data_IF_049131732618
#
_entry.id   IF_049131732618
#
_cell.length_a   1.000
_cell.length_b   1.000
_cell.length_c   1.000
_cell.angle_alpha   90.00
_cell.angle_beta   90.00
_cell.angle_gamma   90.00
#
_symmetry.space_group_name_H-M   'P 1'
#
loop_
_entity.id
_entity.type
_entity.pdbx_description
1 polymer ?
#
# COMPACT_ATOMS: atom_id res chain seq x y z
N UNK A 1 -3.11 -15.63 -29.57
CA UNK A 1 -3.79 -15.65 -28.23
C UNK A 1 -5.27 -15.95 -28.52
N UNK A 2 -6.16 -16.88 -27.32
CA UNK A 2 -7.22 -16.67 -27.58
C UNK A 2 -8.08 -15.83 -26.57
N UNK A 3 -7.41 -14.78 -25.94
CA UNK A 3 -7.99 -13.79 -24.88
C UNK A 3 -6.60 -13.34 -23.82
N UNK A 4 -6.60 -12.17 -23.80
CA UNK A 4 -5.61 -11.44 -22.98
C UNK A 4 -6.27 -10.33 -22.38
N UNK A 5 -5.70 -10.16 -20.71
CA UNK A 5 -6.10 -9.28 -20.02
C UNK A 5 -5.24 -7.99 -19.70
N UNK A 6 -6.11 -6.73 -19.52
CA UNK A 6 -5.00 -5.74 -19.04
C UNK A 6 -5.70 -5.31 -17.79
N UNK A 7 -5.01 -4.38 -16.73
CA UNK A 7 -5.32 -4.23 -15.60
C UNK A 7 -4.14 -2.97 -14.90
N UNK A 8 -5.04 -1.93 -14.24
CA UNK A 8 -4.88 -1.41 -13.16
C UNK A 8 -4.02 -1.63 -12.03
N UNK A 9 -2.70 -1.01 -11.88
CA UNK A 9 -2.03 -1.77 -10.63
C UNK A 9 -1.59 -0.33 -9.76
N UNK A 10 -1.83 -0.42 -8.60
CA UNK A 10 -1.39 0.36 -7.79
C UNK A 10 -0.10 0.40 -7.02
N UNK A 11 0.97 1.11 -7.29
CA UNK A 11 2.43 0.56 -6.45
C UNK A 11 2.65 1.80 -5.54
N UNK A 12 3.54 1.01 -4.54
CA UNK A 12 4.35 2.17 -3.61
C UNK A 12 5.57 2.13 -3.82
N UNK A 13 6.06 3.12 -3.21
CA UNK A 13 7.36 3.42 -3.44
C UNK A 13 8.24 2.64 -2.71
N UNK A 14 8.20 2.05 -1.62
CA UNK A 14 8.57 0.83 -0.40
C UNK A 14 8.31 -0.69 -1.28
N UNK A 15 7.21 -0.53 -2.06
CA UNK A 15 6.78 -2.43 -2.40
C UNK A 15 5.92 -2.68 -1.11
N UNK A 16 5.43 -2.04 -0.21
CA UNK A 16 5.06 -2.59 0.63
C UNK A 16 3.00 -1.67 0.69
N UNK A 17 2.41 -2.75 0.92
CA UNK A 17 0.87 -2.16 1.40
C UNK A 17 0.70 -1.09 2.02
N UNK A 18 -0.34 -0.20 1.56
CA UNK A 18 -0.66 0.98 2.87
C UNK A 18 -2.22 0.48 3.48
N UNK A 19 -1.92 0.84 4.54
CA UNK A 19 -2.99 0.52 5.78
C UNK A 19 -3.26 1.35 6.78
N UNK A 20 -4.08 1.95 6.90
CA UNK A 20 -4.32 2.91 7.87
C UNK A 20 -5.26 3.98 8.01
N UNK A 21 -4.92 5.11 8.98
CA UNK A 21 -6.25 6.09 8.87
C UNK A 21 -5.50 7.00 8.02
N UNK A 22 -6.19 8.10 7.18
CA UNK A 22 -5.43 9.12 6.53
C UNK A 22 -5.91 10.50 7.49
N UNK A 23 -4.56 10.97 7.45
CA UNK A 23 -4.30 12.05 8.74
C UNK A 23 -5.36 13.46 7.92
N UNK A 24 -5.68 14.57 8.60
CA UNK A 24 -5.66 15.75 7.40
C UNK A 24 -4.36 16.00 6.77
N UNK A 25 -3.23 15.82 7.84
CA UNK A 25 -2.30 16.40 6.90
C UNK A 25 -2.08 15.83 5.37
N UNK A 26 -2.50 14.43 5.47
CA UNK A 26 -2.32 13.77 4.18
C UNK A 26 -3.25 14.24 3.20
N UNK A 27 -4.53 14.03 3.83
CA UNK A 27 -5.45 14.37 2.64
C UNK A 27 -5.88 15.74 2.46
N UNK A 28 -6.03 16.70 3.53
CA UNK A 28 -6.17 18.11 3.56
C UNK A 28 -7.85 18.12 3.70
N UNK A 29 -8.28 17.42 4.34
CA UNK A 29 -9.93 17.15 5.01
C UNK A 29 -9.60 17.12 6.45
N UNK A 30 -10.37 17.89 6.61
CA UNK A 30 -11.44 17.83 7.91
C UNK A 30 -11.74 16.60 8.81
N UNK A 31 -12.49 15.72 8.16
CA UNK A 31 -12.73 14.59 8.67
C UNK A 31 -11.40 13.81 9.30
N UNK A 32 -11.71 12.46 9.95
CA UNK A 32 -10.97 11.37 10.56
C UNK A 32 -11.76 10.14 9.74
N UNK A 33 -12.43 10.29 9.40
CA UNK A 33 -13.08 8.71 8.25
C UNK A 33 -12.70 8.34 7.29
N UNK A 34 -11.59 8.44 6.98
CA UNK A 34 -11.00 8.21 6.17
C UNK A 34 -9.54 7.20 6.05
N UNK A 35 -10.23 6.05 5.00
CA UNK A 35 -8.99 4.92 5.78
C UNK A 35 -8.44 4.18 4.16
N UNK A 36 -7.37 3.57 4.42
CA UNK A 36 -6.66 3.03 3.17
C UNK A 36 -6.39 1.91 3.31
N UNK A 37 -6.29 1.19 2.24
CA UNK A 37 -5.86 -0.34 2.32
C UNK A 37 -5.56 -0.78 0.89
N UNK A 38 -4.17 -0.21 -0.05
CA UNK A 38 -4.26 -0.05 -1.08
C UNK A 38 -2.68 -0.31 -1.62
N UNK A 39 -2.02 0.22 -3.08
CA UNK A 39 -1.14 -0.05 -3.01
C UNK A 39 -0.17 -2.01 -2.57
N UNK A 40 -0.69 -2.04 -3.19
CA UNK A 40 -0.64 -3.69 -3.08
C UNK A 40 0.21 -4.41 -4.44
N UNK A 41 1.00 -3.60 -5.04
CA UNK A 41 1.84 -3.94 -5.85
C UNK A 41 1.93 -5.56 -6.24
N UNK A 42 0.42 -5.85 -6.98
CA UNK A 42 0.19 -6.95 -7.50
C UNK A 42 -0.18 -8.04 -6.72
N UNK A 43 0.23 -7.79 -5.76
CA UNK A 43 -0.16 -9.04 -4.80
C UNK A 43 -1.27 -8.91 -4.41
N UNK A 44 -2.04 -8.34 -4.65
CA UNK A 44 -3.99 -7.70 -4.12
C UNK A 44 -4.71 -9.25 -3.45
N UNK A 45 -4.31 -10.34 -4.03
CA UNK A 45 -5.21 -11.48 -4.00
C UNK A 45 -5.07 -12.19 -2.47
N UNK A 46 -3.85 -11.81 -2.10
CA UNK A 46 -3.40 -12.74 -0.85
C UNK A 46 -3.73 -11.82 0.36
N UNK A 47 -3.49 -10.17 0.00
CA UNK A 47 -3.46 -9.29 1.44
C UNK A 47 -4.67 -8.79 1.20
N UNK A 48 -5.23 -8.60 0.06
CA UNK A 48 -6.67 -7.40 0.52
C UNK A 48 -8.05 -7.66 0.87
N UNK A 49 -7.83 -8.96 1.41
CA UNK A 49 -8.94 -9.59 2.45
C UNK A 49 -8.82 -8.97 4.12
N UNK A 50 -7.43 -9.84 4.64
CA UNK A 50 -7.32 -9.14 5.59
C UNK A 50 -6.72 -7.94 5.94
N UNK A 51 -6.27 -7.11 4.71
CA UNK A 51 -6.04 -5.68 4.99
C UNK A 51 -7.14 -4.73 5.29
N UNK A 52 -8.46 -5.49 4.66
CA UNK A 52 -9.59 -4.82 4.54
C UNK A 52 -10.25 -5.18 6.28
N UNK A 53 -10.31 -6.01 6.28
CA UNK A 53 -10.60 -6.57 8.19
C UNK A 53 -9.57 -5.95 9.16
N UNK A 54 -8.56 -5.05 9.22
CA UNK A 54 -7.55 -4.41 9.73
C UNK A 54 -8.08 -3.10 9.64
N UNK A 55 -8.40 -2.84 8.35
CA UNK A 55 -8.79 -1.18 8.69
C UNK A 55 -10.37 -1.10 9.29
N UNK A 56 -11.56 -2.36 9.16
CA UNK A 56 -12.15 -2.37 9.75
C UNK A 56 -12.31 -2.34 11.05
N UNK A 57 -11.60 -2.94 11.52
CA UNK A 57 -11.16 -3.04 13.08
C UNK A 57 -10.34 -1.56 13.54
N UNK A 58 -9.64 -1.42 13.09
CA UNK A 58 -9.43 0.00 13.55
C UNK A 58 -10.08 1.54 13.01
N UNK A 59 -11.03 1.36 12.29
CA UNK A 59 -11.90 2.43 12.10
C UNK A 59 -12.92 2.15 13.16
N UNK A 60 -13.21 0.80 13.94
CA UNK A 60 -14.00 0.72 15.37
C UNK A 60 -13.24 1.51 16.46
N UNK A 61 -12.30 1.56 16.37
CA UNK A 61 -11.57 1.63 17.72
C UNK A 61 -10.68 1.22 17.79
N UNK A 62 -10.32 -0.70 17.52
CA UNK A 62 -9.74 -1.39 18.50
C UNK A 62 -8.20 -1.43 18.35
N UNK A 63 -7.41 -2.09 18.45
CA UNK A 63 -5.93 -1.98 18.52
C UNK A 63 -5.66 -2.37 17.09
N UNK A 64 -4.48 -1.93 17.07
CA UNK A 64 -3.95 -2.78 15.68
C UNK A 64 -3.82 -3.97 15.38
N UNK A 65 -4.63 -4.63 14.57
CA UNK A 65 -4.17 -6.39 14.97
C UNK A 65 -2.60 -6.53 14.88
N UNK A 66 -2.32 -7.57 16.03
CA UNK A 66 -1.43 -8.39 16.17
C UNK A 66 -0.41 -9.04 15.05
N UNK A 67 -1.26 -9.42 13.77
CA UNK A 67 -1.10 -10.16 12.80
C UNK A 67 -0.71 -9.33 11.84
N UNK A 68 -0.94 -8.01 11.75
CA UNK A 68 -0.39 -6.76 10.76
C UNK A 68 0.69 -6.64 11.04
N UNK A 69 1.59 -6.72 9.60
CA UNK A 69 2.98 -6.17 9.27
C UNK A 69 2.97 -4.99 9.95
N UNK A 70 3.47 -4.62 11.06
CA UNK A 70 4.25 -2.71 11.03
C UNK A 70 4.56 -2.13 9.88
N UNK A 71 5.36 -2.65 8.96
CA UNK A 71 5.79 -2.56 7.79
C UNK A 71 4.57 -1.85 6.36
N UNK A 72 3.26 -2.61 6.90
CA UNK A 72 1.80 -2.12 5.84
C UNK A 72 1.23 -0.99 6.49
N UNK A 73 1.45 -0.42 7.88
CA UNK A 73 1.10 0.79 8.75
C UNK A 73 1.55 1.92 7.47
N UNK A 74 0.53 2.59 7.53
CA UNK A 74 0.72 4.09 6.84
C UNK A 74 1.60 5.56 8.16
N UNK A 75 2.49 6.30 7.82
CA UNK A 75 2.61 7.14 8.40
C UNK A 75 2.86 8.11 8.04
N UNK A 76 2.50 9.15 8.44
CA UNK A 76 2.31 10.65 7.79
C UNK A 76 4.44 11.14 7.06
N UNK A 77 5.21 10.07 7.52
CA UNK A 77 6.40 10.03 7.10
C UNK A 77 6.66 8.93 5.65
N UNK A 78 6.10 8.05 5.99
CA UNK A 78 5.94 7.14 5.06
C UNK A 78 5.07 7.82 3.88
N UNK A 79 4.18 7.47 4.14
CA UNK A 79 3.30 8.85 2.80
C UNK A 79 4.21 10.22 2.29
N UNK A 80 4.35 11.18 2.83
CA UNK A 80 5.61 11.88 2.69
C UNK A 80 6.62 11.41 1.44
N UNK A 81 7.18 10.14 2.00
CA UNK A 81 8.40 9.81 1.11
C UNK A 81 7.46 8.68 0.07
N UNK A 82 6.85 8.88 -0.32
CA UNK A 82 5.54 7.92 -1.66
C UNK A 82 5.53 9.08 -2.80
N UNK A 83 6.41 9.19 -3.44
CA UNK A 83 6.67 10.05 -4.56
C UNK A 83 6.52 9.70 -5.89
N UNK A 84 6.03 10.06 -6.88
CA UNK A 84 5.86 9.56 -7.93
C UNK A 84 7.21 8.89 -9.11
N UNK A 85 8.04 9.78 -8.17
CA UNK A 85 9.49 9.19 -8.93
C UNK A 85 9.96 8.23 -8.13
N UNK A 86 10.09 8.04 -6.99
CA UNK A 86 10.22 7.26 -5.63
C UNK A 86 9.53 5.66 -5.51
N UNK A 87 8.29 6.16 -6.37
CA UNK A 87 7.62 4.82 -6.84
C UNK A 87 7.91 4.20 -8.26
N UNK A 88 8.08 5.20 -9.55
CA UNK A 88 8.54 4.93 -10.66
C UNK A 88 9.87 4.02 -10.59
N UNK A 89 11.02 4.96 -9.68
CA UNK A 89 12.23 3.76 -9.60
C UNK A 89 12.04 2.52 -8.96
N UNK A 90 11.21 2.60 -7.71
CA UNK A 90 10.81 1.52 -7.00
C UNK A 90 10.13 0.26 -8.10
N UNK A 91 9.87 0.47 -9.35
CA UNK A 91 8.96 0.02 -9.91
C UNK A 91 9.97 -0.65 -11.00
N UNK A 92 10.87 0.36 -11.43
CA UNK A 92 12.27 -0.28 -12.33
C UNK A 92 13.03 -1.11 -11.93
N UNK A 93 13.08 -0.70 -10.62
CA UNK A 93 14.08 -1.58 -9.87
C UNK A 93 13.79 -3.50 -9.87
N UNK A 94 12.72 -3.45 -9.59
CA UNK A 94 11.76 -4.74 -9.75
C UNK A 94 12.32 -5.05 -10.96
N UNK A 95 12.37 -5.08 -11.48
CA UNK A 95 12.67 -5.58 -13.21
C UNK A 95 13.89 -5.24 -13.98
N UNK A 96 14.71 -4.98 -13.00
CA UNK A 96 16.19 -4.44 -13.71
C UNK A 96 17.07 -5.18 -13.20
N UNK A 97 16.85 -5.59 -11.93
CA UNK A 97 17.24 -6.51 -10.66
C UNK A 97 17.87 -8.01 -11.64
N UNK A 98 17.89 -8.04 -12.36
CA UNK A 98 18.27 -9.66 -13.03
C UNK A 98 19.66 -9.41 -13.47
N UNK A 99 20.95 -8.37 -12.60
CA UNK A 99 21.92 -8.55 -12.88
C UNK A 99 22.89 -9.04 -11.43
N UNK A 100 22.26 -9.80 -10.99
CA UNK A 100 23.16 -10.37 -9.85
C UNK A 100 22.71 -11.82 -9.57
N UNK A 101 22.17 -12.48 -10.57
CA UNK A 101 22.16 -14.14 -10.64
C UNK A 101 22.79 -14.91 -11.57
N UNK A 102 23.90 -14.26 -12.46
CA UNK A 102 25.10 -15.25 -12.38
C UNK A 102 26.46 -14.58 -11.70
#
# INVERSE_FOLDING_TARGET
>A
MKKVWSGIMGFTADGFPMIGNLSRATTGRTGTGEWIAAGFNGHGMDKCWLSGQAVARMALEEEVPSWLPSSFLISDERLGSCTLDAAADGIVSMFTDESSQL
#
